data_IF_254786011147
#
_entry.id   IF_254786011147
#
_cell.length_a   1.000
_cell.length_b   1.000
_cell.length_c   1.000
_cell.angle_alpha   90.00
_cell.angle_beta   90.00
_cell.angle_gamma   90.00
#
_symmetry.space_group_name_H-M   'P 1'
#
loop_
_entity.id
_entity.type
_entity.pdbx_description
1 polymer ?
#
# COMPACT_ATOMS: atom_id res chain seq x y z
N UNK A 1 -8.04 9.85 -14.28
CA UNK A 1 -8.14 8.76 -14.05
C UNK A 1 -8.71 8.42 -12.47
N UNK A 2 -9.77 8.47 -11.89
CA UNK A 2 -10.28 8.28 -10.42
C UNK A 2 -10.80 6.69 -10.44
N UNK A 3 -9.81 5.96 -10.93
CA UNK A 3 -9.89 4.33 -9.98
C UNK A 3 -9.20 4.07 -8.52
N UNK A 4 -9.97 3.68 -8.35
CA UNK A 4 -9.81 2.72 -6.92
C UNK A 4 -9.39 0.97 -7.26
N UNK A 5 -8.05 0.75 -7.03
CA UNK A 5 -7.47 -0.68 -6.85
C UNK A 5 -8.37 -1.41 -5.38
N UNK A 6 -8.71 -2.39 -5.83
CA UNK A 6 -8.60 -3.28 -4.38
C UNK A 6 -7.34 -4.20 -4.77
N UNK A 7 -7.21 -4.38 -3.44
CA UNK A 7 -6.04 -5.00 -2.79
C UNK A 7 -6.62 -6.30 -2.37
N UNK A 8 -6.79 -7.59 -2.63
CA UNK A 8 -6.81 -8.84 -2.00
C UNK A 8 -5.90 -9.12 -1.10
N UNK A 9 -5.88 -9.34 0.13
CA UNK A 9 -4.79 -9.64 0.86
C UNK A 9 -4.78 -11.00 2.15
N UNK A 10 -4.60 -12.02 1.62
CA UNK A 10 -4.84 -13.20 2.65
C UNK A 10 -4.04 -13.04 4.04
N UNK A 11 -4.44 -12.97 5.02
CA UNK A 11 -3.73 -12.50 6.45
C UNK A 11 -4.48 -13.11 7.42
N UNK A 12 -3.36 -14.32 8.13
CA UNK A 12 -4.05 -15.51 9.55
C UNK A 12 -5.30 -16.02 8.63
N UNK A 13 -5.13 -16.38 7.80
CA UNK A 13 -6.34 -17.29 7.55
C UNK A 13 -7.74 -16.84 6.75
N UNK A 14 -7.83 -14.97 7.20
CA UNK A 14 -9.21 -14.74 6.42
C UNK A 14 -8.48 -13.51 5.09
N UNK A 15 -9.49 -13.38 4.23
CA UNK A 15 -9.11 -12.84 3.03
C UNK A 15 -9.52 -11.30 3.71
N UNK A 16 -9.12 -10.41 3.22
CA UNK A 16 -9.23 -8.72 3.59
C UNK A 16 -9.27 -8.29 2.30
N UNK A 17 -9.89 -7.12 1.82
CA UNK A 17 -10.04 -6.45 0.88
C UNK A 17 -9.59 -4.68 1.44
N UNK A 18 -8.47 -4.73 0.86
CA UNK A 18 -7.56 -3.09 1.18
C UNK A 18 -8.15 -2.14 -0.01
N UNK A 19 -8.87 -0.82 0.02
CA UNK A 19 -8.68 0.05 -1.18
C UNK A 19 -7.02 1.31 -1.54
N UNK A 20 -6.74 0.60 -1.93
CA UNK A 20 -6.02 1.37 -2.38
C UNK A 20 -6.14 2.72 -4.12
N UNK A 21 -5.05 3.58 -4.07
CA UNK A 21 -5.51 4.58 -4.97
C UNK A 21 -4.36 5.11 -5.38
N UNK A 22 -3.88 4.86 -6.79
CA UNK A 22 -2.68 4.83 -7.92
C UNK A 22 -2.98 6.79 -8.09
N UNK A 23 -2.10 7.40 -7.17
CA UNK A 23 -1.52 9.09 -7.92
C UNK A 23 -0.12 8.73 -8.54
N UNK A 24 -0.13 9.85 -9.24
CA UNK A 24 1.01 10.15 -10.23
C UNK A 24 2.09 11.03 -9.06
N UNK A 25 2.70 10.51 -9.44
CA UNK A 25 4.02 11.01 -8.63
C UNK A 25 4.33 12.72 -9.05
N UNK A 26 5.27 13.29 -8.31
CA UNK A 26 5.51 14.79 -8.99
C UNK A 26 6.94 14.27 -8.94
N UNK A 27 7.40 13.88 -10.05
CA UNK A 27 8.82 13.37 -10.22
C UNK A 27 9.12 13.23 -11.91
N UNK A 28 10.26 12.19 -11.97
CA UNK A 28 11.02 11.26 -13.39
C UNK A 28 10.15 9.97 -12.93
N UNK A 29 10.14 9.19 -12.29
CA UNK A 29 9.69 8.21 -11.66
C UNK A 29 8.82 8.05 -10.65
N UNK A 30 8.02 7.10 -10.92
CA UNK A 30 6.76 6.24 -10.23
C UNK A 30 5.82 6.76 -10.03
N UNK A 31 4.58 6.16 -9.75
CA UNK A 31 3.35 6.40 -9.13
C UNK A 31 3.55 5.79 -7.95
N UNK A 32 2.68 6.85 -6.89
CA UNK A 32 2.28 6.27 -5.47
C UNK A 32 1.28 5.38 -5.84
N UNK A 33 1.25 4.45 -4.60
CA UNK A 33 -0.18 3.69 -4.51
C UNK A 33 -0.20 4.17 -3.07
N UNK A 34 -1.65 4.63 -2.30
CA UNK A 34 -2.04 4.88 -1.02
C UNK A 34 -2.89 3.95 -0.61
N UNK A 35 -2.55 3.33 0.14
CA UNK A 35 -4.05 2.21 0.95
C UNK A 35 -3.85 2.30 2.41
N UNK A 36 -5.29 2.29 2.56
CA UNK A 36 -6.18 2.74 3.93
C UNK A 36 -6.34 1.50 4.36
N UNK A 37 -5.63 1.22 5.41
CA UNK A 37 -5.93 0.29 6.72
C UNK A 37 -6.75 1.00 7.83
N UNK A 38 -6.83 0.12 8.92
CA UNK A 38 -7.53 0.00 9.68
C UNK A 38 -5.99 1.12 10.77
N UNK A 39 -6.12 1.83 11.50
CA UNK A 39 -5.02 2.50 11.92
C UNK A 39 -4.12 3.73 11.41
N UNK A 40 -4.58 3.93 10.20
CA UNK A 40 -3.42 4.83 9.12
C UNK A 40 -3.67 4.66 7.33
N UNK A 41 -2.68 5.34 6.87
CA UNK A 41 -2.28 5.12 5.37
C UNK A 41 -1.09 4.30 5.16
N UNK A 42 -0.92 3.36 4.19
CA UNK A 42 -0.01 2.60 4.03
C UNK A 42 0.51 3.41 2.43
N UNK A 43 1.43 4.14 2.35
CA UNK A 43 1.87 4.45 0.67
C UNK A 43 2.99 4.24 0.67
N UNK A 44 3.15 3.28 -0.61
CA UNK A 44 4.03 2.78 -1.69
C UNK A 44 4.61 3.56 -2.67
N UNK A 45 6.00 4.35 -2.87
CA UNK A 45 6.48 4.79 -3.90
C UNK A 45 7.69 4.06 -4.75
N UNK A 46 7.92 3.94 -5.47
CA UNK A 46 8.93 3.21 -6.34
C UNK A 46 9.90 4.43 -6.16
N UNK A 47 11.14 3.65 -6.08
CA UNK A 47 12.77 4.19 -5.98
C UNK A 47 13.12 4.27 -7.12
N UNK A 48 14.04 5.16 -7.29
CA UNK A 48 15.20 4.81 -8.85
C UNK A 48 15.34 4.02 -9.62
N UNK A 49 15.56 3.08 -8.81
CA UNK A 49 16.26 1.46 -9.02
C UNK A 49 14.75 0.47 -9.34
N UNK A 50 13.81 1.39 -9.33
CA UNK A 50 12.39 0.33 -9.72
C UNK A 50 11.93 -0.32 -8.40
N UNK A 51 12.90 -1.04 -6.93
CA UNK A 51 12.29 -1.19 -6.13
C UNK A 51 11.02 -0.13 -5.20
N UNK A 52 10.40 -0.73 -4.83
CA UNK A 52 9.29 -0.14 -3.71
C UNK A 52 9.65 0.31 -2.32
N UNK A 53 9.63 1.83 -2.09
CA UNK A 53 9.65 2.21 -0.37
C UNK A 53 8.19 1.72 0.11
N UNK A 54 8.04 1.83 1.27
CA UNK A 54 7.02 2.04 2.20
C UNK A 54 6.97 2.97 3.24
N UNK A 55 6.05 4.00 3.45
CA UNK A 55 5.98 5.04 3.97
C UNK A 55 4.49 4.60 4.98
N UNK A 56 4.79 4.31 6.18
CA UNK A 56 3.24 4.09 7.11
C UNK A 56 3.09 5.75 7.77
N UNK A 57 1.51 6.16 7.22
CA UNK A 57 1.09 7.37 7.94
C UNK A 57 -0.08 7.04 8.96
N UNK A 58 0.57 7.33 10.20
CA UNK A 58 -0.58 7.61 11.34
C UNK A 58 -2.25 8.39 11.16
N UNK A 59 -2.71 7.35 11.38
CA UNK A 59 -3.93 8.10 10.95
C UNK A 59 -4.75 8.30 12.07
N UNK A 60 -4.67 9.08 12.93
CA UNK A 60 -5.64 9.65 13.86
C UNK A 60 -6.30 8.52 15.24
N UNK A 61 -5.83 7.18 14.84
CA UNK A 61 -6.33 6.13 15.82
C UNK A 61 -5.10 5.58 16.28
N UNK A 62 -5.74 5.42 17.72
CA UNK A 62 -4.64 4.44 18.59
C UNK A 62 -4.95 3.32 18.31
N UNK A 63 -3.25 2.78 17.72
CA UNK A 63 -3.24 1.37 16.78
C UNK A 63 -1.67 0.93 16.42
N UNK A 64 -1.04 0.40 17.14
CA UNK A 64 0.14 -0.28 15.92
C UNK A 64 -0.66 -0.95 14.74
N UNK A 65 -0.08 -0.74 13.70
CA UNK A 65 -0.37 -1.33 12.69
C UNK A 65 0.55 -2.43 12.29
N UNK A 66 0.00 -3.98 11.96
CA UNK A 66 0.27 -5.51 12.38
C UNK A 66 1.27 -5.27 11.14
N UNK A 67 2.65 -4.88 11.41
CA UNK A 67 4.37 -5.25 10.53
C UNK A 67 3.62 -6.77 9.52
N UNK A 68 3.22 -7.43 9.85
CA UNK A 68 2.56 -9.02 8.97
C UNK A 68 1.75 -8.30 7.83
N UNK A 69 1.17 -7.88 8.44
CA UNK A 69 -0.58 -6.73 7.15
C UNK A 69 0.27 -6.20 6.33
N UNK A 70 0.95 -5.29 6.80
CA UNK A 70 1.89 -4.58 6.25
C UNK A 70 2.65 -5.26 4.79
N UNK A 71 3.38 -6.30 5.93
CA UNK A 71 4.54 -6.98 4.50
C UNK A 71 3.59 -7.86 3.65
N UNK A 72 1.75 -8.38 3.96
CA UNK A 72 1.62 -8.65 3.25
C UNK A 72 0.91 -8.37 1.92
N UNK A 73 0.85 -6.73 2.15
CA UNK A 73 -0.55 -5.56 0.91
C UNK A 73 1.26 -5.69 0.51
N UNK A 74 2.33 -5.59 1.04
CA UNK A 74 3.67 -5.02 -0.25
C UNK A 74 3.73 -6.32 -1.04
N UNK A 75 3.67 -7.63 -0.66
CA UNK A 75 3.97 -8.56 -1.51
C UNK A 75 3.13 -8.57 -2.78
N UNK A 76 1.50 -8.21 -2.24
CA UNK A 76 0.22 -8.41 -3.22
C UNK A 76 0.58 -6.52 -4.63
N UNK A 77 1.23 -5.97 -4.04
CA UNK A 77 1.42 -4.85 -4.97
C UNK A 77 3.11 -4.77 -5.86
N UNK A 78 3.33 -5.45 -5.44
CA UNK A 78 5.43 -5.98 -5.57
C UNK A 78 4.86 -7.12 -6.94
N UNK A 79 3.97 -7.81 -6.74
CA UNK A 79 3.78 -8.68 -7.67
C UNK A 79 2.61 -8.27 -8.92
N UNK A 80 1.72 -7.22 -8.59
CA UNK A 80 0.71 -6.53 -9.49
C UNK A 80 1.52 -5.27 -10.40
N UNK A 81 3.34 -5.07 -10.01
CA UNK A 81 3.73 -4.45 -10.52
C UNK A 81 5.09 -4.65 -11.34
N UNK A 82 5.23 -6.08 -11.43
CA UNK A 82 6.25 -6.56 -11.92
C UNK A 82 6.00 -6.90 -13.28
#
# INVERSE_FOLDING_TARGET
MKGWLIIPVEYKGEQLEFRGKLLKGKGRYGYKIKVKVDGGEIVFEEEVDGRYQMVVIPGGMEGEIDGGLIQAIASIIDEALK
#
